data_IF_793815993282
#
_entry.id   IF_793815993282
#
_cell.length_a   1.000
_cell.length_b   1.000
_cell.length_c   1.000
_cell.angle_alpha   90.00
_cell.angle_beta   90.00
_cell.angle_gamma   90.00
#
_symmetry.space_group_name_H-M   'P 1'
#
loop_
_entity.id
_entity.type
_entity.pdbx_description
1 polymer ?
#
# COMPACT_ATOMS: atom_id res chain seq x y z
N UNK A 1 6.44 -4.51 23.08
CA UNK A 1 5.93 -5.26 21.93
C UNK A 1 5.29 -4.72 21.12
N UNK A 2 6.05 -4.01 20.18
CA UNK A 2 5.48 -3.17 19.28
C UNK A 2 4.89 -3.84 17.68
N UNK A 3 3.58 -3.26 17.67
CA UNK A 3 2.99 -3.18 16.47
C UNK A 3 3.51 -2.77 15.10
N UNK A 4 3.69 -3.70 14.24
CA UNK A 4 5.02 -3.21 13.55
C UNK A 4 4.41 -4.14 11.68
N UNK A 5 3.70 -3.03 10.81
CA UNK A 5 3.81 -3.29 9.85
C UNK A 5 5.14 -3.43 9.11
N UNK A 6 5.24 -4.82 8.69
CA UNK A 6 7.14 -4.86 8.28
C UNK A 6 6.99 -4.15 6.65
N UNK A 7 6.41 -4.62 5.67
CA UNK A 7 6.44 -3.99 4.12
C UNK A 7 4.86 -3.79 3.68
N UNK A 8 4.82 -2.86 2.60
CA UNK A 8 3.21 -2.39 2.07
C UNK A 8 3.94 -2.76 0.48
N UNK A 9 3.30 -3.32 0.10
CA UNK A 9 2.93 -3.35 -1.65
C UNK A 9 1.46 -3.17 -2.08
N UNK A 10 1.92 -2.28 -3.08
CA UNK A 10 0.95 -2.62 -4.03
C UNK A 10 1.23 -3.26 -5.36
N UNK A 11 0.81 -4.32 -5.96
CA UNK A 11 0.92 -5.17 -7.18
C UNK A 11 -0.39 -5.88 -8.01
N UNK A 12 0.32 -6.13 -9.30
CA UNK A 12 -0.06 -6.83 -10.04
C UNK A 12 -0.98 -8.72 -9.46
N UNK A 13 -1.58 -9.17 -10.02
CA UNK A 13 -2.16 -10.09 -9.78
C UNK A 13 -1.27 -11.43 -9.69
N UNK A 14 0.14 -11.01 -10.68
CA UNK A 14 1.90 -11.78 -10.67
C UNK A 14 2.32 -11.57 -9.36
N UNK A 15 2.51 -10.54 -8.97
CA UNK A 15 3.49 -10.38 -7.62
C UNK A 15 4.34 -8.86 -8.37
N UNK A 16 4.25 -8.48 -9.24
CA UNK A 16 4.93 -7.20 -9.73
C UNK A 16 4.63 -6.21 -9.25
N UNK A 17 5.54 -5.60 -8.32
CA UNK A 17 5.03 -4.50 -7.43
C UNK A 17 5.10 -3.28 -8.25
N UNK A 18 4.50 -2.39 -8.13
CA UNK A 18 4.11 -0.71 -8.43
C UNK A 18 4.38 0.16 -7.19
N UNK A 19 4.46 -0.47 -6.21
CA UNK A 19 4.82 0.15 -4.72
C UNK A 19 5.29 -0.67 -4.21
N UNK A 20 6.39 -0.45 -3.45
CA UNK A 20 7.05 -1.25 -2.71
C UNK A 20 7.36 0.25 -1.55
N UNK A 21 6.86 -0.26 -0.36
CA UNK A 21 7.34 0.60 1.23
C UNK A 21 8.06 -0.33 2.20
N UNK A 22 9.30 -0.32 2.28
CA UNK A 22 9.51 -1.41 3.75
C UNK A 22 9.65 -0.68 5.17
N UNK A 23 9.56 -0.82 6.02
CA UNK A 23 9.85 -0.05 7.20
C UNK A 23 10.86 -1.07 8.17
N UNK A 24 11.27 -2.29 7.53
CA UNK A 24 12.11 -2.71 8.46
C UNK A 24 13.16 -3.08 7.34
N UNK A 25 14.11 -3.81 7.92
CA UNK A 25 15.14 -4.33 7.07
C UNK A 25 15.57 -5.55 6.12
N UNK A 26 14.71 -5.99 6.73
CA UNK A 26 14.15 -7.44 6.42
C UNK A 26 13.83 -7.78 4.92
N UNK A 27 14.69 -8.10 4.20
CA UNK A 27 14.24 -8.51 2.60
C UNK A 27 12.51 -9.39 2.87
N UNK A 28 11.73 -8.78 2.26
CA UNK A 28 10.67 -9.70 2.16
C UNK A 28 10.57 -9.99 -0.08
N UNK A 29 10.57 -11.48 -0.20
CA UNK A 29 10.30 -11.84 -1.43
C UNK A 29 8.90 -12.42 -1.58
N UNK A 30 8.01 -10.77 -2.55
CA UNK A 30 6.40 -11.08 -2.68
C UNK A 30 6.24 -12.06 -4.10
N UNK A 31 7.17 -12.22 -4.98
CA UNK A 31 6.95 -13.23 -5.82
C UNK A 31 7.06 -14.64 -5.79
N UNK A 32 8.10 -15.05 -4.83
CA UNK A 32 7.98 -16.57 -4.03
C UNK A 32 6.56 -16.58 -3.66
N UNK A 33 6.11 -15.51 -2.34
CA UNK A 33 4.66 -15.93 -1.79
C UNK A 33 3.73 -16.03 -2.86
N UNK A 34 3.56 -15.41 -3.80
CA UNK A 34 2.65 -15.44 -4.89
C UNK A 34 2.93 -16.46 -5.99
N UNK A 35 3.49 -16.80 -6.46
CA UNK A 35 3.92 -17.94 -6.94
C UNK A 35 3.11 -19.68 -6.32
N UNK A 36 2.95 -19.36 -4.62
CA UNK A 36 1.94 -20.41 -4.48
C UNK A 36 1.33 -19.53 -4.12
N UNK A 37 0.42 -20.96 -4.70
CA UNK A 37 -1.42 -20.53 -4.77
C UNK A 37 -2.35 -20.23 -3.36
N UNK A 38 -1.36 -19.72 -2.39
CA UNK A 38 -2.04 -19.06 -0.98
C UNK A 38 -2.02 -17.32 -1.31
N UNK A 39 -1.85 -16.44 -2.41
CA UNK A 39 -1.88 -15.50 -2.85
C UNK A 39 -3.36 -15.45 -3.42
N UNK A 40 -4.13 -16.32 -3.36
CA UNK A 40 -5.31 -16.19 -3.79
C UNK A 40 -6.14 -16.17 -2.55
N UNK A 41 -5.71 -15.84 -1.39
CA UNK A 41 -6.28 -16.14 0.42
C UNK A 41 -6.16 -14.60 0.87
N UNK A 42 -7.50 -14.21 1.44
CA UNK A 42 -7.14 -12.81 2.06
C UNK A 42 -5.98 -12.68 3.09
N UNK A 43 -5.96 -13.93 3.46
CA UNK A 43 -5.02 -13.91 4.77
C UNK A 43 -3.88 -15.45 4.66
N UNK A 44 -2.66 -15.42 4.55
CA UNK A 44 -2.05 -16.48 4.51
C UNK A 44 -0.38 -16.17 5.28
N UNK A 45 0.14 -17.50 5.95
CA UNK A 45 1.71 -17.30 6.59
C UNK A 45 2.68 -17.81 5.37
N UNK A 46 3.51 -17.17 5.47
CA UNK A 46 4.90 -17.42 4.37
C UNK A 46 6.18 -16.84 5.08
N UNK A 47 7.09 -17.70 5.04
CA UNK A 47 8.25 -17.54 6.08
C UNK A 47 7.67 -17.10 7.31
N UNK A 48 7.60 -17.79 8.11
CA UNK A 48 6.62 -16.92 9.43
C UNK A 48 6.36 -15.78 9.74
N UNK A 49 5.96 -14.62 8.66
CA UNK A 49 4.78 -13.98 8.49
C UNK A 49 3.68 -13.78 8.01
N UNK A 50 2.95 -12.62 8.38
CA UNK A 50 1.49 -12.89 7.82
C UNK A 50 0.83 -11.94 6.72
N UNK A 51 0.65 -12.41 5.72
CA UNK A 51 0.15 -11.13 4.45
C UNK A 51 -1.30 -11.45 4.80
N UNK A 52 -1.59 -10.01 4.76
CA UNK A 52 -3.13 -9.45 4.60
C UNK A 52 -2.91 -9.00 3.09
N UNK A 53 -4.00 -9.49 2.33
CA UNK A 53 -4.22 -9.26 1.17
C UNK A 53 -5.64 -9.02 0.31
N UNK A 54 -5.79 -8.04 -0.55
CA UNK A 54 -6.91 -7.21 -0.85
C UNK A 54 -6.69 -6.57 -2.30
N UNK A 55 -7.62 -6.99 -3.18
CA UNK A 55 -8.09 -7.05 -4.78
C UNK A 55 -8.70 -6.42 -4.99
N UNK A 56 -8.17 -4.91 -5.65
CA UNK A 56 -9.07 -3.86 -5.89
C UNK A 56 -8.94 -4.38 -7.40
N UNK A 57 -9.93 -4.49 -8.43
CA UNK A 57 -9.95 -4.53 -9.37
C UNK A 57 -8.65 -5.51 -10.17
N UNK A 58 -7.85 -4.82 -10.91
CA UNK A 58 -6.05 -5.74 -11.11
C UNK A 58 -4.81 -5.79 -10.26
N UNK A 59 -5.80 -4.91 -9.23
CA UNK A 59 -4.17 -4.57 -8.51
C UNK A 59 -4.62 -5.20 -6.65
N UNK A 60 -3.26 -5.93 -6.48
CA UNK A 60 -3.69 -6.19 -4.63
C UNK A 60 -2.66 -5.28 -3.97
N UNK A 61 -3.47 -4.81 -3.06
CA UNK A 61 -2.82 -4.23 -1.60
C UNK A 61 -2.52 -5.54 -0.79
N UNK A 62 -1.03 -5.49 -0.47
CA UNK A 62 -0.85 -6.13 0.57
C UNK A 62 0.59 -5.79 1.36
N UNK A 63 -0.47 -6.29 2.95
CA UNK A 63 0.88 -5.83 4.38
C UNK A 63 1.42 -6.72 4.95
N UNK A 64 2.60 -7.02 4.89
CA UNK A 64 3.22 -8.17 5.51
C UNK A 64 3.28 -7.34 6.97
N UNK A 65 2.70 -8.39 7.88
CA UNK A 65 2.82 -8.29 9.24
C UNK A 65 2.83 -9.25 10.17
N UNK A 66 3.68 -9.16 11.91
CA UNK A 66 4.02 -10.20 12.62
C UNK A 66 2.79 -10.71 13.68
N UNK A 67 2.53 -9.50 14.60
CA UNK A 67 1.73 -9.69 15.17
C UNK A 67 0.26 -8.88 15.68
N UNK A 68 -0.28 -8.35 13.96
CA UNK A 68 -1.16 -7.46 13.84
C UNK A 68 -2.62 -8.34 13.64
N UNK A 69 -3.84 -7.73 13.92
CA UNK A 69 -4.80 -8.09 14.01
C UNK A 69 -5.02 -7.38 12.39
N UNK A 70 -5.84 -9.08 11.47
CA UNK A 70 -5.90 -9.03 10.35
C UNK A 70 -6.35 -7.47 9.34
N UNK A 71 -7.92 -7.91 10.71
CA UNK A 71 -8.89 -7.23 10.39
C UNK A 71 -8.90 -5.48 10.08
N UNK A 72 -7.51 -4.94 11.20
CA UNK A 72 -7.45 -4.22 11.55
C UNK A 72 -6.51 -3.32 9.99
N UNK A 73 -5.80 -4.68 9.90
CA UNK A 73 -5.14 -4.36 8.34
C UNK A 73 -5.80 -4.52 7.37
N UNK A 74 -7.13 -4.94 6.80
CA UNK A 74 -8.07 -4.53 5.88
C UNK A 74 -8.72 -3.66 6.19
N UNK A 75 -8.65 -2.40 7.30
CA UNK A 75 -9.30 -1.54 7.82
C UNK A 75 -8.55 -0.34 6.79
N UNK A 76 -7.36 -0.80 6.98
CA UNK A 76 -6.39 0.07 6.58
C UNK A 76 -5.99 -0.19 5.17
N UNK A 77 -6.24 -1.67 5.09
CA UNK A 77 -5.68 -1.05 3.17
C UNK A 77 -7.16 -1.01 2.43
N UNK A 78 -8.60 -0.90 3.07
CA UNK A 78 -9.18 -0.16 2.25
C UNK A 78 -9.53 1.45 2.52
N UNK A 79 -8.89 2.07 3.66
CA UNK A 79 -8.46 3.68 3.55
C UNK A 79 -7.55 3.90 2.50
N UNK A 80 -6.62 3.18 2.58
CA UNK A 80 -5.16 3.75 1.29
C UNK A 80 -5.58 3.35 0.06
N UNK A 81 -7.12 2.67 0.11
CA UNK A 81 -7.31 1.86 -1.44
C UNK A 81 -8.49 3.38 -1.57
N UNK A 82 -9.52 3.84 -0.78
CA UNK A 82 -10.06 4.99 -0.71
C UNK A 82 -9.35 6.05 -1.29
N UNK A 83 -7.86 6.62 -0.36
CA UNK A 83 -7.42 7.76 -0.48
C UNK A 83 -6.99 7.78 -2.06
N UNK A 84 -6.15 6.66 -2.12
CA UNK A 84 -5.97 6.81 -3.61
C UNK A 84 -6.88 6.79 -4.80
N UNK A 85 -7.76 5.99 -4.91
CA UNK A 85 -9.35 6.51 -5.48
C UNK A 85 -9.35 7.62 -5.65
N UNK A 86 -9.65 8.25 -4.61
CA UNK A 86 -9.93 9.90 -4.44
C UNK A 86 -8.76 11.08 -5.36
N UNK A 87 -7.88 10.74 -5.04
CA UNK A 87 -6.43 11.53 -5.57
C UNK A 87 -6.77 11.14 -6.91
N UNK A 88 -6.35 10.18 -7.29
CA UNK A 88 -6.54 9.46 -8.80
C UNK A 88 -7.69 9.69 -9.74
N UNK A 89 -9.03 10.55 -9.25
CA UNK A 89 -10.26 10.11 -9.78
C UNK A 89 -10.34 8.75 -10.29
N UNK A 90 -9.73 7.90 -9.66
CA UNK A 90 -9.64 6.45 -10.22
C UNK A 90 -8.58 5.42 -9.82
N UNK A 91 -9.17 4.17 -9.36
CA UNK A 91 -7.63 3.86 -8.56
C UNK A 91 -7.80 2.54 -10.15
N UNK A 92 -6.02 2.25 -10.69
CA UNK A 92 -6.31 1.75 -11.90
C UNK A 92 -4.20 1.66 -11.79
N UNK A 93 -4.33 -0.02 -12.53
CA UNK A 93 -2.64 -0.37 -12.23
C UNK A 93 -1.49 1.20 -13.04
N UNK A 94 -2.33 1.40 -14.12
CA UNK A 94 -1.70 2.79 -14.91
C UNK A 94 -1.25 3.81 -13.82
N UNK A 95 -2.43 4.35 -13.01
CA UNK A 95 -2.05 5.35 -12.26
C UNK A 95 -1.33 5.29 -11.00
N UNK A 96 -0.88 3.96 -10.71
CA UNK A 96 0.02 3.70 -9.81
C UNK A 96 1.38 3.95 -10.55
N UNK A 97 1.41 3.38 -11.88
CA UNK A 97 3.01 3.60 -12.52
C UNK A 97 3.25 5.28 -12.74
N UNK A 98 2.18 5.73 -13.16
CA UNK A 98 2.79 6.95 -13.82
C UNK A 98 3.00 8.53 -12.56
N UNK A 99 2.30 8.07 -11.26
CA UNK A 99 1.90 8.76 -10.28
C UNK A 99 2.49 8.03 -9.31
N UNK A 100 3.64 7.30 -9.56
CA UNK A 100 4.31 6.61 -8.19
C UNK A 100 4.59 7.37 -6.87
N UNK A 101 4.76 8.52 -7.08
CA UNK A 101 5.94 9.74 -6.34
C UNK A 101 4.52 9.98 -5.55
N UNK A 102 3.41 10.66 -6.11
CA UNK A 102 2.23 10.82 -5.29
C UNK A 102 1.80 9.80 -4.18
N UNK A 103 1.89 8.83 -4.81
CA UNK A 103 1.10 7.75 -3.82
C UNK A 103 2.03 7.15 -2.81
N UNK A 104 3.75 7.15 -3.03
CA UNK A 104 4.59 7.14 -2.02
C UNK A 104 4.23 7.62 -0.82
N UNK A 105 3.80 9.37 -1.71
CA UNK A 105 3.68 10.48 -0.78
C UNK A 105 2.35 10.08 0.51
N UNK A 106 1.59 9.81 -0.30
CA UNK A 106 0.32 9.57 0.50
C UNK A 106 0.39 8.18 1.20
N UNK A 107 1.15 7.53 1.25
CA UNK A 107 1.55 6.16 1.58
C UNK A 107 2.61 6.37 3.12
N UNK A 108 3.48 7.16 3.04
CA UNK A 108 3.91 8.06 4.33
C UNK A 108 3.27 8.67 4.56
N UNK A 109 2.24 9.40 4.27
CA UNK A 109 1.55 10.46 4.81
C UNK A 109 0.65 9.62 5.90
N UNK A 110 0.52 8.89 5.32
CA UNK A 110 -0.90 7.24 6.60
C UNK A 110 0.47 6.66 7.52
N UNK A 111 1.61 6.04 7.00
CA UNK A 111 2.73 5.12 7.55
C UNK A 111 3.97 5.55 7.73
N UNK A 112 4.13 5.67 9.04
CA UNK A 112 5.60 6.25 9.25
C UNK A 112 5.68 4.87 10.61
N UNK A 113 7.21 4.63 10.09
CA UNK A 113 7.62 3.47 10.83
C UNK A 113 6.88 2.26 11.17
N UNK A 114 6.17 1.74 10.20
CA UNK A 114 4.86 0.48 10.34
C UNK A 114 3.81 1.01 11.37
N UNK A 115 3.94 2.18 11.35
CA UNK A 115 2.59 2.45 12.00
C UNK A 115 1.56 3.10 11.37
N UNK A 116 0.50 3.81 11.73
CA UNK A 116 -0.66 4.45 11.13
C UNK A 116 -0.76 5.61 11.96
N UNK A 117 -0.09 6.40 11.38
CA UNK A 117 0.14 8.07 11.94
C UNK A 117 -1.06 9.12 11.84
N UNK A 118 -1.27 9.04 10.42
CA UNK A 118 -2.57 9.62 9.71
C UNK A 118 -3.69 8.93 9.22
N UNK A 119 -4.95 9.45 9.46
CA UNK A 119 -5.80 8.42 8.85
C UNK A 119 -7.36 9.43 8.21
N UNK A 120 -6.81 10.70 8.66
CA UNK A 120 -8.12 11.66 7.85
C UNK A 120 -7.71 12.03 6.25
N UNK A 121 -8.01 11.05 5.71
CA UNK A 121 -8.48 11.49 4.24
C UNK A 121 -8.08 12.51 3.37
N UNK A 122 -9.19 13.80 4.63
CA UNK A 122 -8.79 15.02 3.74
C UNK A 122 -7.79 15.98 4.23
N UNK A 123 -7.57 15.56 4.96
CA UNK A 123 -5.95 16.03 5.53
C UNK A 123 -5.06 15.67 4.53
N UNK A 124 -4.76 14.74 4.51
CA UNK A 124 -4.10 13.50 3.49
C UNK A 124 -3.98 14.51 2.17
N UNK A 125 -5.03 14.56 1.38
CA UNK A 125 -5.19 15.22 -0.08
C UNK A 125 -5.22 16.22 0.10
N UNK A 126 -5.72 17.38 0.92
CA UNK A 126 -5.16 18.65 1.11
C UNK A 126 -3.48 18.85 1.17
N UNK A 127 -2.70 17.97 1.68
CA UNK A 127 -1.66 18.22 1.82
C UNK A 127 -0.69 18.01 0.65
N UNK A 128 -1.26 16.73 0.30
CA UNK A 128 -0.48 16.05 -0.91
C UNK A 128 -1.03 17.20 -2.65
N UNK A 129 -2.07 17.40 -2.50
CA UNK A 129 -2.31 18.63 -3.49
C UNK A 129 -1.44 19.58 -3.45
N UNK A 130 -1.74 20.64 -2.05
CA UNK A 130 -0.34 21.49 -1.57
C UNK A 130 1.09 21.19 -2.02
N UNK A 131 1.41 20.26 -1.90
CA UNK A 131 2.63 19.59 -2.10
C UNK A 131 2.84 19.84 -3.30
N UNK A 132 1.98 18.97 -4.08
CA UNK A 132 2.56 18.63 -5.33
C UNK A 132 2.50 19.68 -6.66
N UNK A 133 1.07 20.69 -6.37
CA UNK A 133 0.99 22.18 -6.92
C UNK A 133 2.40 22.81 -6.73
N UNK A 134 2.74 23.22 -5.72
CA UNK A 134 4.25 23.61 -5.32
C UNK A 134 5.18 23.53 -6.32
N UNK A 135 5.42 22.00 -6.59
CA UNK A 135 6.74 21.47 -7.22
C UNK A 135 6.55 21.64 -9.05
N UNK A 136 5.21 22.24 -9.24
CA UNK A 136 5.07 22.64 -10.67
C UNK A 136 4.87 21.35 -11.70
N UNK A 137 5.21 20.00 -10.96
CA UNK A 137 5.00 18.73 -11.67
C UNK A 137 3.76 18.88 -12.56
N UNK A 138 3.97 18.51 -14.15
CA UNK A 138 3.03 18.79 -15.08
C UNK A 138 2.66 16.95 -14.77
N UNK A 139 1.12 17.35 -15.00
CA UNK A 139 0.24 16.29 -14.55
C UNK A 139 0.23 15.39 -15.89
N UNK A 140 1.28 14.78 -16.18
CA UNK A 140 1.45 14.10 -17.69
C UNK A 140 -0.18 13.10 -17.68
N UNK A 141 -1.22 13.85 -18.51
CA UNK A 141 -2.24 13.11 -19.03
C UNK A 141 -2.14 12.00 -19.50
#
# INVERSE_FOLDING_TARGET
MYTMINTIFLCNSEGEYRIRRSFTLEKIDLRSAFKTKLALRNFFRFEGKLYVVKTYKLVKIVFVVEHENPFIIFYYIDSLFQLLNAYFSGFSDSNLIYNYEEAYYMLDSMFLDGKLIQNDREVILKNTRAFFRRRGVPKLM
#
